data_IF_296563975965
#
_entry.id   IF_296563975965
#
_cell.length_a   1.000
_cell.length_b   1.000
_cell.length_c   1.000
_cell.angle_alpha   90.00
_cell.angle_beta   90.00
_cell.angle_gamma   90.00
#
_symmetry.space_group_name_H-M   'P 1'
#
loop_
_entity.id
_entity.type
_entity.pdbx_description
1 polymer ?
#
# COMPACT_ATOMS: atom_id res chain seq x y z
N UNK A 1 -13.76 26.73 -31.54
CA UNK A 1 -12.22 26.90 -30.97
C UNK A 1 -11.61 25.71 -30.40
N UNK A 2 -11.06 24.75 -31.41
CA UNK A 2 -10.23 23.58 -31.07
C UNK A 2 -8.98 24.27 -29.93
N UNK A 3 -8.98 23.45 -28.18
CA UNK A 3 -8.22 24.24 -27.84
C UNK A 3 -7.30 22.65 -28.38
N UNK A 4 -5.93 23.60 -28.05
CA UNK A 4 -4.21 22.53 -28.74
C UNK A 4 -4.79 21.43 -27.76
N UNK A 5 -4.50 20.15 -28.30
CA UNK A 5 -4.71 19.29 -27.50
C UNK A 5 -2.98 19.37 -26.31
N UNK A 6 -3.23 19.68 -25.09
CA UNK A 6 -2.36 19.45 -24.63
C UNK A 6 -1.62 18.08 -24.74
N UNK A 7 -0.41 17.76 -24.71
CA UNK A 7 -0.27 16.31 -24.29
C UNK A 7 0.15 15.27 -22.96
N UNK A 8 -0.22 14.43 -23.64
CA UNK A 8 -0.40 13.95 -21.77
C UNK A 8 0.54 14.38 -20.63
N UNK A 9 0.22 14.24 -20.03
CA UNK A 9 1.25 13.98 -19.01
C UNK A 9 1.93 13.10 -18.95
N UNK A 10 3.71 12.67 -18.67
CA UNK A 10 4.37 11.90 -18.67
C UNK A 10 4.88 11.75 -17.33
N UNK A 11 4.30 10.29 -17.00
CA UNK A 11 5.25 9.77 -15.64
C UNK A 11 5.43 8.71 -15.68
N UNK A 12 6.55 8.76 -14.85
CA UNK A 12 7.79 7.11 -14.38
C UNK A 12 7.84 6.59 -13.21
N UNK A 13 7.11 5.69 -12.97
CA UNK A 13 6.64 5.31 -11.34
C UNK A 13 8.24 4.63 -11.61
N UNK A 14 9.26 4.20 -10.67
CA UNK A 14 10.45 3.63 -10.41
C UNK A 14 11.13 3.85 -9.16
N UNK A 15 12.04 2.77 -8.71
CA UNK A 15 12.37 1.96 -9.23
C UNK A 15 12.52 0.48 -8.90
N UNK A 16 11.09 0.39 -8.28
CA UNK A 16 10.48 -1.07 -7.54
C UNK A 16 9.36 -1.08 -7.66
N UNK A 17 8.52 -2.58 -7.94
CA UNK A 17 6.87 -2.74 -7.88
C UNK A 17 6.62 -3.11 -6.35
N UNK A 18 7.27 -2.56 -5.07
CA UNK A 18 7.11 -3.33 -3.72
C UNK A 18 5.26 -3.24 -3.39
N UNK A 19 4.94 -4.45 -3.12
CA UNK A 19 3.89 -4.59 -2.94
C UNK A 19 2.81 -4.54 -4.09
N UNK A 20 2.74 -4.12 -5.23
CA UNK A 20 2.48 -4.38 -6.22
C UNK A 20 1.99 -2.54 -6.20
N UNK A 21 1.75 -1.81 -5.78
CA UNK A 21 0.95 -0.57 -5.55
C UNK A 21 2.10 0.72 -6.57
N UNK A 22 3.30 0.42 -7.18
CA UNK A 22 3.60 1.55 -7.97
C UNK A 22 2.45 0.54 -9.49
N UNK A 23 2.59 -0.52 -9.66
CA UNK A 23 1.94 -0.87 -11.00
C UNK A 23 0.21 -0.44 -10.60
N UNK A 24 -0.29 -0.87 -9.76
CA UNK A 24 -1.76 -0.05 -8.82
C UNK A 24 -1.96 1.24 -9.51
N UNK A 25 -0.65 2.26 -9.26
CA UNK A 25 -0.87 3.40 -9.51
C UNK A 25 -1.10 3.84 -11.01
N UNK A 26 0.10 2.88 -12.15
CA UNK A 26 0.26 3.72 -13.28
C UNK A 26 -0.69 3.03 -14.10
N UNK A 27 -1.14 1.96 -13.68
CA UNK A 27 -2.47 1.06 -13.76
C UNK A 27 -3.80 2.21 -14.30
N UNK A 28 -4.20 3.03 -13.09
CA UNK A 28 -5.17 3.92 -12.89
C UNK A 28 -4.44 5.28 -13.50
N UNK A 29 -3.57 5.67 -12.82
CA UNK A 29 -3.32 6.50 -14.25
C UNK A 29 -3.21 6.82 -15.70
N UNK A 30 -3.23 5.65 -16.19
CA UNK A 30 -3.18 5.33 -17.72
C UNK A 30 -5.05 5.42 -17.68
N UNK A 31 -5.77 4.69 -17.14
CA UNK A 31 -7.13 5.23 -16.90
C UNK A 31 -7.18 6.28 -17.16
N UNK A 32 -6.67 7.48 -16.70
CA UNK A 32 -7.14 8.96 -16.56
C UNK A 32 -6.60 9.59 -17.57
N UNK A 33 -5.82 8.96 -18.75
CA UNK A 33 -5.33 9.64 -19.92
C UNK A 33 -3.93 9.92 -19.97
N UNK A 34 -3.04 9.56 -18.58
CA UNK A 34 -1.76 9.75 -18.17
C UNK A 34 -0.89 8.95 -18.87
N UNK A 35 0.16 8.94 -19.76
CA UNK A 35 1.40 8.22 -19.84
C UNK A 35 2.19 7.48 -19.14
N UNK A 36 1.97 6.83 -18.20
CA UNK A 36 2.27 6.48 -17.07
C UNK A 36 3.00 5.11 -17.51
N UNK A 37 4.23 4.72 -16.46
CA UNK A 37 5.14 3.61 -16.60
C UNK A 37 5.82 3.12 -15.59
N UNK A 38 5.53 2.10 -15.60
CA UNK A 38 6.44 1.34 -14.31
C UNK A 38 8.14 1.02 -15.24
N UNK A 39 9.30 1.47 -14.39
CA UNK A 39 10.89 0.80 -14.27
C UNK A 39 10.93 0.29 -13.04
N UNK A 40 11.47 -0.82 -13.51
CA UNK A 40 12.39 -1.77 -12.01
C UNK A 40 13.35 -1.81 -12.69
N UNK A 41 14.28 -1.89 -11.18
CA UNK A 41 15.89 -2.36 -11.06
C UNK A 41 15.53 -4.09 -11.69
N UNK A 42 14.52 -4.51 -10.87
CA UNK A 42 14.48 -6.46 -11.54
C UNK A 42 13.37 -6.62 -11.21
N UNK A 43 12.71 -7.52 -11.54
CA UNK A 43 11.28 -8.20 -11.36
C UNK A 43 11.47 -8.77 -10.15
N UNK A 44 10.07 -8.76 -9.40
CA UNK A 44 10.18 -9.44 -7.66
C UNK A 44 8.94 -10.95 -8.56
N UNK A 45 8.99 -12.23 -7.62
CA UNK A 45 8.64 -13.29 -7.95
C UNK A 45 7.14 -12.59 -7.90
N UNK A 46 6.20 -11.78 -6.31
CA UNK A 46 5.42 -12.00 -6.45
C UNK A 46 4.42 -10.62 -7.03
N UNK A 47 5.25 -9.72 -7.04
CA UNK A 47 5.15 -8.46 -8.01
C UNK A 47 5.86 -8.38 -9.31
N UNK A 48 5.62 -9.20 -10.02
CA UNK A 48 6.55 -9.19 -11.31
C UNK A 48 6.55 -8.02 -12.70
N UNK A 49 5.28 -7.44 -12.90
CA UNK A 49 4.50 -6.38 -13.40
C UNK A 49 5.41 -5.05 -13.67
N UNK A 50 6.00 -4.67 -14.70
CA UNK A 50 6.89 -3.88 -14.81
C UNK A 50 6.84 -3.21 -16.60
N UNK A 51 6.74 -1.70 -17.04
CA UNK A 51 6.70 -1.91 -18.67
C UNK A 51 8.02 -1.94 -19.30
N UNK A 52 9.47 -1.78 -17.84
CA UNK A 52 10.37 -2.34 -18.13
C UNK A 52 11.39 -2.67 -17.01
N UNK A 53 12.10 -3.80 -17.46
CA UNK A 53 12.66 -4.07 -16.41
C UNK A 53 14.16 -3.82 -16.46
N UNK A 54 15.12 -3.25 -15.68
CA UNK A 54 16.33 -2.88 -16.05
C UNK A 54 17.46 -4.21 -16.08
N UNK A 55 16.91 -5.23 -15.57
CA UNK A 55 17.73 -6.60 -15.05
C UNK A 55 19.26 -6.09 -14.39
N UNK A 56 18.97 -5.55 -13.37
CA UNK A 56 20.23 -4.89 -13.15
C UNK A 56 21.49 -6.12 -13.02
N UNK A 57 22.53 -5.82 -13.93
CA UNK A 57 23.75 -7.22 -13.47
C UNK A 57 23.85 -7.31 -11.90
N UNK A 58 24.61 -8.25 -11.59
CA UNK A 58 25.25 -8.48 -10.37
C UNK A 58 26.53 -7.56 -10.25
N UNK A 59 27.13 -6.72 -9.54
CA UNK A 59 28.63 -5.97 -9.82
C UNK A 59 28.17 -4.44 -9.65
N UNK A 60 28.69 -3.45 -9.07
CA UNK A 60 28.61 -2.14 -8.88
C UNK A 60 28.60 -1.45 -10.01
N UNK A 61 29.77 -1.67 -10.87
CA UNK A 61 30.19 -0.61 -12.02
C UNK A 61 28.77 -0.63 -13.10
N UNK A 62 28.83 -2.36 -12.82
CA UNK A 62 27.70 -2.61 -14.67
C UNK A 62 26.58 -2.15 -14.01
N UNK A 63 25.81 -2.33 -13.01
CA UNK A 63 24.95 -2.15 -12.54
C UNK A 63 24.18 -0.88 -12.67
N UNK A 64 25.53 0.53 -12.00
CA UNK A 64 25.47 2.04 -12.10
C UNK A 64 25.46 2.38 -14.08
N UNK A 65 25.79 1.56 -14.97
CA UNK A 65 26.06 2.19 -16.05
C UNK A 65 24.48 1.62 -16.76
N UNK A 66 23.72 0.79 -16.61
CA UNK A 66 22.13 -0.08 -16.50
C UNK A 66 21.80 1.81 -16.42
N UNK A 67 21.35 1.67 -14.77
CA UNK A 67 20.92 2.55 -13.91
C UNK A 67 21.08 4.13 -14.85
N UNK A 68 22.42 4.14 -15.24
CA UNK A 68 22.36 5.95 -15.87
C UNK A 68 22.11 5.56 -17.19
N UNK A 69 22.36 4.53 -17.87
CA UNK A 69 22.06 4.67 -19.50
C UNK A 69 20.26 4.77 -19.53
N UNK A 70 19.39 3.99 -18.68
CA UNK A 70 17.97 3.93 -18.60
C UNK A 70 17.60 5.52 -18.13
N UNK A 71 18.07 6.33 -16.86
CA UNK A 71 18.13 7.61 -16.64
C UNK A 71 17.91 8.62 -18.24
N UNK A 72 19.45 8.63 -18.69
CA UNK A 72 19.47 9.53 -19.79
C UNK A 72 18.10 9.22 -20.84
N UNK A 73 17.68 7.70 -21.43
CA UNK A 73 16.79 7.28 -22.16
C UNK A 73 15.17 7.83 -21.91
N UNK A 74 15.01 8.11 -20.36
CA UNK A 74 13.88 8.28 -19.77
C UNK A 74 13.91 10.13 -19.51
N UNK A 75 14.64 10.35 -19.22
CA UNK A 75 15.04 12.11 -19.33
C UNK A 75 13.86 12.70 -20.15
N UNK A 76 13.93 12.73 -21.86
CA UNK A 76 13.75 13.83 -22.37
C UNK A 76 12.02 13.11 -22.85
N UNK A 77 11.29 12.02 -21.92
CA UNK A 77 10.78 11.42 -22.28
C UNK A 77 9.34 11.75 -20.73
N UNK A 78 10.04 12.22 -19.74
CA UNK A 78 9.15 12.04 -18.78
C UNK A 78 9.20 13.36 -17.87
N UNK A 79 8.19 13.77 -17.63
CA UNK A 79 8.10 15.00 -17.42
C UNK A 79 8.17 14.88 -15.17
N UNK A 80 7.23 13.59 -14.49
CA UNK A 80 7.11 13.68 -12.97
C UNK A 80 7.94 12.23 -12.90
N UNK A 81 9.11 12.06 -12.35
CA UNK A 81 9.86 10.44 -11.40
C UNK A 81 9.13 10.63 -10.41
N UNK A 82 8.25 9.58 -10.35
CA UNK A 82 7.93 9.01 -8.73
C UNK A 82 8.43 7.96 -8.27
N UNK A 83 9.82 8.29 -7.02
CA UNK A 83 10.41 7.24 -6.54
C UNK A 83 9.59 6.47 -5.34
N UNK A 84 9.88 5.17 -5.04
CA UNK A 84 9.60 4.20 -4.37
C UNK A 84 10.26 3.67 -3.25
N UNK A 85 9.87 3.86 -2.08
CA UNK A 85 10.05 2.52 -1.32
C UNK A 85 12.20 2.95 -0.66
N UNK A 86 12.47 4.10 -0.77
CA UNK A 86 13.38 5.29 -0.52
C UNK A 86 14.99 5.04 -1.65
N UNK A 87 14.20 4.78 -2.36
CA UNK A 87 15.61 4.24 -3.89
C UNK A 87 14.69 5.58 -4.93
N UNK A 88 16.05 5.75 -5.46
CA UNK A 88 16.48 6.22 -7.04
C UNK A 88 17.08 5.49 -7.69
N UNK A 89 16.73 5.70 -9.36
CA UNK A 89 17.51 5.27 -10.34
C UNK A 89 18.78 5.40 -10.34
N UNK A 90 19.42 6.47 -10.09
CA UNK A 90 21.14 6.47 -9.62
C UNK A 90 21.36 6.97 -8.17
N UNK A 91 22.65 7.22 -8.01
CA UNK A 91 22.60 7.77 -6.77
C UNK A 91 21.89 9.17 -6.33
N UNK A 92 21.29 9.03 -4.71
CA UNK A 92 20.37 10.23 -4.74
C UNK A 92 20.78 11.07 -4.77
N UNK A 93 22.44 11.72 -4.53
CA UNK A 93 23.07 12.80 -4.07
C UNK A 93 23.27 13.54 -5.71
N UNK A 94 22.79 12.77 -6.75
CA UNK A 94 23.29 13.22 -8.18
C UNK A 94 21.71 13.08 -8.97
N UNK A 95 20.32 12.18 -8.39
CA UNK A 95 19.27 12.19 -9.33
C UNK A 95 18.68 13.64 -8.63
N UNK A 96 18.49 14.30 -7.64
CA UNK A 96 17.74 15.29 -7.83
C UNK A 96 18.22 16.69 -8.04
N UNK A 97 19.63 17.05 -7.98
CA UNK A 97 20.22 17.76 -8.68
C UNK A 97 19.78 17.85 -10.15
N UNK A 98 20.26 16.66 -11.27
CA UNK A 98 20.11 16.51 -12.34
C UNK A 98 18.87 16.36 -12.75
N UNK A 99 17.53 15.80 -12.03
CA UNK A 99 16.38 16.49 -12.54
C UNK A 99 16.00 17.42 -12.37
N UNK A 100 16.63 18.45 -11.62
CA UNK A 100 16.12 19.90 -11.18
C UNK A 100 16.81 20.66 -12.82
N UNK A 101 17.89 20.18 -12.92
CA UNK A 101 19.04 21.07 -14.15
C UNK A 101 18.28 20.77 -15.73
N UNK A 102 17.43 19.45 -15.65
CA UNK A 102 16.18 19.22 -16.75
C UNK A 102 15.30 19.74 -16.64
N UNK A 103 14.85 20.52 -15.28
CA UNK A 103 13.39 20.81 -15.19
C UNK A 103 12.30 19.84 -15.37
N UNK A 104 13.07 18.56 -14.57
CA UNK A 104 12.15 17.53 -13.96
C UNK A 104 11.58 17.68 -12.69
N UNK A 105 9.90 17.74 -12.64
CA UNK A 105 9.45 17.17 -10.97
C UNK A 105 9.34 15.71 -10.80
N UNK A 106 9.80 15.90 -8.75
CA UNK A 106 10.07 14.44 -8.66
C UNK A 106 9.06 14.04 -7.59
N UNK A 107 8.23 13.34 -7.22
CA UNK A 107 7.81 12.50 -5.71
C UNK A 107 8.71 11.21 -5.22
N UNK A 108 8.77 11.66 -4.06
CA UNK A 108 9.40 10.35 -3.34
C UNK A 108 8.33 9.87 -2.07
N UNK A 109 7.58 8.83 -2.76
CA UNK A 109 6.95 8.00 -2.17
C UNK A 109 7.46 6.57 -1.07
N UNK A 110 6.88 7.06 0.28
CA UNK A 110 7.24 6.18 1.11
C UNK A 110 6.64 4.77 1.34
N UNK A 111 6.44 3.49 1.24
CA UNK A 111 5.37 2.45 1.75
C UNK A 111 5.26 2.43 3.08
N UNK A 112 6.24 3.01 4.01
CA UNK A 112 5.70 2.76 5.62
C UNK A 112 7.16 1.93 6.50
N UNK A 113 7.18 0.64 5.42
CA UNK A 113 8.25 -0.50 6.09
C UNK A 113 9.71 0.17 5.96
N UNK A 114 9.94 1.26 4.58
CA UNK A 114 11.44 1.69 4.74
C UNK A 114 11.33 3.43 5.44
N UNK A 115 10.43 3.32 6.31
CA UNK A 115 10.72 4.67 7.00
C UNK A 115 10.15 4.41 8.38
N UNK A 116 9.49 3.23 9.04
CA UNK A 116 9.45 3.11 10.01
C UNK A 116 10.94 2.78 11.07
N UNK A 117 11.12 3.30 12.16
CA UNK A 117 12.46 2.77 12.67
C UNK A 117 13.79 4.00 12.36
N UNK A 118 13.36 4.38 11.40
CA UNK A 118 14.33 5.46 10.33
C UNK A 118 14.58 7.12 11.25
N UNK A 119 15.91 7.85 11.40
CA UNK A 119 15.93 8.67 12.62
C UNK A 119 15.69 9.98 10.67
N UNK A 120 15.72 11.33 11.28
CA UNK A 120 15.34 12.13 10.72
C UNK A 120 16.55 12.38 9.41
N UNK A 121 17.90 12.11 9.57
CA UNK A 121 19.07 12.26 8.79
C UNK A 121 19.06 11.38 7.91
N UNK A 122 18.96 9.90 8.11
CA UNK A 122 18.72 8.51 6.93
C UNK A 122 17.34 9.25 5.80
N UNK A 123 16.38 9.80 6.57
CA UNK A 123 15.41 10.48 5.39
C UNK A 123 15.67 11.90 4.79
N UNK A 124 16.33 12.72 4.96
CA UNK A 124 16.77 13.86 4.85
C UNK A 124 16.80 13.37 3.20
N UNK A 125 17.10 12.66 2.06
CA UNK A 125 17.10 12.94 0.80
C UNK A 125 15.19 12.85 0.54
N UNK A 126 14.55 12.74 1.04
CA UNK A 126 13.26 12.46 0.42
C UNK A 126 12.77 13.57 0.64
N UNK A 127 13.37 14.93 1.20
CA UNK A 127 12.84 16.54 1.23
C UNK A 127 13.79 17.05 -0.24
N UNK A 128 14.42 16.59 -0.76
CA UNK A 128 15.44 16.97 -2.35
C UNK A 128 14.38 16.89 -3.13
N UNK A 129 13.55 16.11 -3.38
CA UNK A 129 12.11 15.66 -4.14
C UNK A 129 11.25 17.13 -4.33
N UNK A 130 10.08 17.64 -5.25
CA UNK A 130 9.39 18.14 -5.04
C UNK A 130 8.31 18.49 -4.24
N UNK A 131 8.06 17.01 -3.77
CA UNK A 131 7.15 16.17 -2.97
C UNK A 131 7.45 15.38 -2.35
N UNK A 132 7.15 14.66 -0.67
CA UNK A 132 7.11 13.72 0.20
C UNK A 132 5.73 12.85 0.06
N UNK A 133 5.61 11.44 0.01
CA UNK A 133 4.35 10.73 -0.22
C UNK A 133 4.46 9.78 0.82
N UNK A 134 3.06 9.28 1.67
CA UNK A 134 3.26 8.62 2.60
C UNK A 134 2.01 7.94 2.47
N UNK A 135 1.79 6.31 2.71
CA UNK A 135 0.79 6.02 2.62
C UNK A 135 -0.22 5.63 3.70
N UNK A 136 -0.17 6.33 4.65
CA UNK A 136 -1.08 6.17 6.20
C UNK A 136 -0.60 7.58 7.09
N UNK A 137 -1.73 8.12 7.92
CA UNK A 137 -0.82 9.16 8.75
C UNK A 137 -0.19 8.61 10.02
N UNK A 138 -0.10 7.35 10.22
CA UNK A 138 0.98 6.66 11.38
C UNK A 138 2.28 7.00 11.07
N UNK A 139 2.53 7.27 9.59
CA UNK A 139 3.69 7.44 9.55
C UNK A 139 4.13 9.18 9.21
N UNK A 140 3.31 9.86 9.42
CA UNK A 140 3.81 11.52 9.68
C UNK A 140 4.63 11.78 10.67
N UNK A 141 4.78 10.88 11.69
CA UNK A 141 6.13 11.02 12.54
C UNK A 141 7.15 11.30 12.32
N UNK A 142 7.50 10.27 10.96
CA UNK A 142 8.71 10.07 10.32
C UNK A 142 9.03 11.04 9.24
N UNK A 143 8.04 11.72 8.80
CA UNK A 143 8.02 12.17 7.81
C UNK A 143 6.72 13.77 7.87
N UNK A 144 6.62 14.38 8.94
CA UNK A 144 4.93 15.27 9.22
C UNK A 144 4.93 16.71 7.96
N UNK A 145 5.63 16.73 6.75
CA UNK A 145 5.34 17.97 5.68
C UNK A 145 4.66 16.62 4.50
N UNK A 146 5.21 15.47 4.57
CA UNK A 146 4.79 14.34 3.26
C UNK A 146 2.85 14.82 3.14
N UNK A 147 2.81 14.37 2.40
CA UNK A 147 1.37 14.27 1.65
C UNK A 147 0.89 13.40 2.05
N UNK A 148 -0.36 12.47 2.36
CA UNK A 148 -0.81 11.24 2.83
C UNK A 148 -1.58 10.91 1.50
N UNK A 149 -1.09 9.77 1.14
CA UNK A 149 -1.90 9.12 0.21
C UNK A 149 -2.11 7.74 0.26
N UNK A 150 -3.23 7.07 0.46
CA UNK A 150 -3.08 6.10 0.73
C UNK A 150 -2.75 4.98 -0.33
N UNK A 151 -2.45 3.79 -0.36
CA UNK A 151 -2.12 2.65 -1.11
C UNK A 151 -3.86 2.46 -1.58
N UNK A 152 -4.08 2.32 -3.15
CA UNK A 152 -4.97 2.01 -4.00
C UNK A 152 -4.80 0.51 -4.28
N UNK A 153 -6.29 -0.15 -3.88
CA UNK A 153 -6.87 -0.83 -4.67
C UNK A 153 -7.93 -1.17 -5.81
N UNK A 154 -7.84 -1.82 -6.31
CA UNK A 154 -9.24 -2.03 -7.42
C UNK A 154 -9.93 -2.56 -6.58
N UNK A 155 -11.04 -2.07 -6.54
CA UNK A 155 -12.30 -1.78 -5.54
C UNK A 155 -13.26 -2.59 -6.43
N UNK A 156 -13.22 -2.00 -7.51
CA UNK A 156 -14.18 -2.63 -8.61
C UNK A 156 -14.02 -3.69 -9.44
N UNK A 157 -12.76 -4.16 -9.37
CA UNK A 157 -12.65 -5.71 -9.29
C UNK A 157 -13.05 -6.76 -8.47
N UNK A 158 -13.66 -6.83 -7.60
CA UNK A 158 -13.83 -7.53 -6.46
C UNK A 158 -15.27 -7.48 -6.14
N UNK A 159 -16.23 -8.18 -5.70
CA UNK A 159 -17.24 -8.58 -5.40
C UNK A 159 -17.10 -8.74 -3.85
N UNK A 160 -17.47 -8.19 -2.82
CA UNK A 160 -18.04 -8.57 -1.50
C UNK A 160 -18.27 -9.88 -1.46
N UNK A 161 -17.93 -10.93 -0.45
CA UNK A 161 -18.24 -12.07 0.14
C UNK A 161 -18.86 -12.19 1.49
N UNK A 162 -20.06 -13.13 1.54
CA UNK A 162 -20.57 -12.68 2.39
C UNK A 162 -19.86 -13.83 3.49
N UNK A 163 -20.18 -13.75 4.60
CA UNK A 163 -20.03 -14.76 5.81
C UNK A 163 -20.31 -16.48 5.46
N UNK A 164 -19.69 -17.38 5.86
CA UNK A 164 -19.96 -18.65 5.68
C UNK A 164 -20.85 -18.95 6.31
N UNK A 165 -21.73 -20.06 5.87
CA UNK A 165 -22.57 -20.47 7.71
C UNK A 165 -21.93 -22.04 7.33
N UNK A 166 -20.78 -21.55 8.75
CA UNK A 166 -20.27 -23.04 9.44
C UNK A 166 -20.34 -22.88 10.98
N UNK A 167 -19.94 -24.15 11.47
CA UNK A 167 -20.40 -23.99 12.85
C UNK A 167 -19.38 -23.61 13.24
N UNK A 168 -18.55 -23.16 12.77
CA UNK A 168 -17.37 -22.39 14.09
C UNK A 168 -16.52 -21.51 12.97
N UNK A 169 -16.28 -20.12 13.25
CA UNK A 169 -16.21 -19.09 12.46
C UNK A 169 -14.32 -19.53 11.74
N UNK A 170 -14.27 -19.46 10.47
CA UNK A 170 -12.30 -18.88 10.22
C UNK A 170 -12.24 -17.82 9.95
N UNK A 171 -11.07 -17.50 11.47
CA UNK A 171 -10.65 -16.78 11.15
C UNK A 171 -8.75 -16.92 10.72
N UNK A 172 -8.76 -15.73 9.78
CA UNK A 172 -7.48 -15.89 8.70
C UNK A 172 -6.55 -14.83 9.10
N UNK A 173 -5.04 -14.99 8.82
CA UNK A 173 -4.32 -14.23 9.06
C UNK A 173 -2.93 -14.59 8.20
N UNK A 174 -2.34 -13.64 7.57
CA UNK A 174 -1.43 -13.57 6.12
C UNK A 174 -0.34 -12.64 6.28
N UNK A 175 0.37 -13.39 7.20
CA UNK A 175 1.69 -12.65 7.95
C UNK A 175 2.52 -12.63 6.33
N UNK A 176 3.42 -11.72 5.93
CA UNK A 176 4.86 -11.44 5.13
C UNK A 176 5.88 -11.67 5.98
N UNK A 177 5.42 -11.69 7.39
CA UNK A 177 6.35 -11.68 8.48
C UNK A 177 6.06 -11.87 9.49
N UNK A 178 6.16 -13.40 10.40
CA UNK A 178 5.67 -13.87 11.25
C UNK A 178 6.23 -12.65 12.95
N UNK A 179 7.04 -12.33 12.97
CA UNK A 179 7.28 -11.05 13.99
C UNK A 179 7.17 -9.89 14.31
N UNK A 180 7.20 -9.67 12.59
CA UNK A 180 6.35 -7.91 12.66
C UNK A 180 4.60 -7.71 12.40
N UNK A 181 4.36 -9.16 12.40
CA UNK A 181 2.67 -8.89 12.30
C UNK A 181 2.13 -9.46 13.55
N UNK A 182 3.04 -10.46 14.51
CA UNK A 182 2.64 -10.96 15.66
C UNK A 182 1.78 -12.27 15.71
N UNK A 183 2.40 -13.11 14.82
CA UNK A 183 1.40 -13.78 14.40
C UNK A 183 1.33 -14.81 15.95
N UNK A 184 2.86 -14.78 16.25
CA UNK A 184 2.51 -16.29 17.73
C UNK A 184 1.41 -15.51 18.59
N UNK A 185 0.79 -13.64 19.06
CA UNK A 185 -0.19 -13.45 19.67
C UNK A 185 -1.28 -13.94 18.81
N UNK A 186 -1.43 -14.12 17.51
CA UNK A 186 -2.95 -14.53 16.98
C UNK A 186 -3.00 -15.84 16.91
N UNK A 187 -2.00 -16.67 17.17
CA UNK A 187 -2.48 -17.99 17.37
C UNK A 187 -2.56 -18.20 18.53
N UNK A 188 -2.20 -17.31 19.97
CA UNK A 188 -2.44 -17.91 21.40
C UNK A 188 -3.53 -17.65 21.40
N UNK A 189 -4.12 -15.99 21.01
CA UNK A 189 -5.26 -15.56 21.28
C UNK A 189 -6.55 -16.57 20.35
N UNK A 190 -6.28 -17.22 19.73
CA UNK A 190 -7.31 -18.35 19.21
C UNK A 190 -7.42 -19.37 19.82
N UNK A 191 -6.42 -19.94 20.30
CA UNK A 191 -6.58 -20.87 21.43
C UNK A 191 -7.52 -20.79 22.69
N UNK A 192 -7.95 -21.76 22.55
CA UNK A 192 -9.42 -22.08 23.45
C UNK A 192 -10.79 -21.34 23.46
N UNK A 193 -10.80 -20.82 21.88
CA UNK A 193 -11.92 -20.15 21.91
C UNK A 193 -12.65 -21.20 20.20
N UNK A 194 -13.69 -21.20 20.26
CA UNK A 194 -14.92 -21.93 19.27
C UNK A 194 -14.45 -21.17 18.04
N UNK A 195 -13.29 -21.23 17.57
CA UNK A 195 -13.03 -20.65 15.97
C UNK A 195 -12.12 -21.48 15.36
N UNK A 196 -11.74 -21.86 14.38
CA UNK A 196 -10.98 -22.21 13.14
C UNK A 196 -9.78 -21.31 12.80
N UNK A 197 -8.58 -21.39 13.21
CA UNK A 197 -7.53 -20.26 12.50
C UNK A 197 -6.52 -21.15 11.10
N UNK A 198 -6.63 -20.37 9.87
CA UNK A 198 -6.15 -20.39 9.18
C UNK A 198 -5.09 -19.40 8.82
N UNK A 199 -3.04 -19.94 8.98
CA UNK A 199 -2.52 -18.99 8.86
C UNK A 199 -1.56 -19.29 7.07
N UNK A 200 -1.89 -18.16 6.35
CA UNK A 200 -2.28 -18.31 5.02
C UNK A 200 -0.51 -17.57 4.59
N UNK A 201 0.13 -19.00 4.15
CA UNK A 201 2.21 -18.22 4.23
C UNK A 201 2.61 -18.58 3.04
N UNK A 202 3.60 -18.44 2.51
CA UNK A 202 4.20 -18.72 1.11
C UNK A 202 3.49 -19.13 -0.07
N UNK A 203 2.48 -18.39 0.18
CA UNK A 203 1.35 -18.69 -1.11
C UNK A 203 1.30 -17.66 -2.51
N UNK A 204 0.94 -17.74 -3.63
CA UNK A 204 1.00 -16.55 -4.44
C UNK A 204 -0.53 -16.33 -4.22
N UNK A 205 -0.02 -14.88 -4.84
CA UNK A 205 -1.32 -14.06 -4.27
C UNK A 205 -2.91 -14.04 -4.79
N UNK A 206 -2.86 -14.68 -5.88
CA UNK A 206 -4.10 -15.49 -6.55
C UNK A 206 -4.73 -16.48 -5.60
N UNK A 207 -3.70 -17.13 -4.90
CA UNK A 207 -3.95 -18.46 -4.10
C UNK A 207 -4.41 -17.74 -2.39
N UNK A 208 -3.55 -16.83 -2.07
CA UNK A 208 -4.15 -16.21 -1.14
C UNK A 208 -5.59 -15.74 -1.08
N UNK A 209 -5.67 -15.15 -2.32
CA UNK A 209 -6.59 -13.61 -2.32
C UNK A 209 -7.82 -15.01 -1.79
N UNK A 210 -8.06 -16.06 -2.56
CA UNK A 210 -8.98 -17.06 -2.46
C UNK A 210 -9.45 -17.80 -0.73
N UNK A 211 -8.06 -17.69 0.17
CA UNK A 211 -7.99 -17.83 1.06
C UNK A 211 -9.05 -16.92 2.07
N UNK A 212 -8.47 -15.70 1.63
CA UNK A 212 -8.87 -14.20 2.10
C UNK A 212 -10.66 -14.37 1.87
N UNK A 213 -11.12 -14.75 0.73
CA UNK A 213 -12.64 -14.79 0.42
C UNK A 213 -13.16 -15.78 1.16
N UNK A 214 -12.77 -16.82 1.67
CA UNK A 214 -13.27 -18.03 2.66
C UNK A 214 -13.26 -17.43 4.43
N UNK A 215 -12.59 -16.32 4.53
CA UNK A 215 -12.65 -15.88 5.97
C UNK A 215 -14.04 -15.57 5.98
N UNK A 216 -14.18 -15.56 7.62
CA UNK A 216 -14.91 -14.78 8.35
C UNK A 216 -14.68 -13.83 9.19
N UNK A 217 -13.68 -13.47 9.69
CA UNK A 217 -12.83 -12.65 10.55
C UNK A 217 -11.68 -12.47 10.08
N UNK A 218 -10.76 -11.53 10.14
CA UNK A 218 -8.94 -11.33 9.52
C UNK A 218 -8.59 -10.97 10.97
N UNK A 219 -7.56 -11.28 10.83
CA UNK A 219 -6.69 -10.44 11.78
C UNK A 219 -5.50 -10.62 11.12
N UNK A 220 -5.20 -8.89 10.84
CA UNK A 220 -4.28 -8.12 10.18
C UNK A 220 -2.42 -8.02 11.05
N UNK A 221 -2.45 -7.20 12.13
CA UNK A 221 -1.13 -7.15 12.51
C UNK A 221 -1.58 -6.32 13.81
N UNK A 222 0.10 -6.93 14.93
CA UNK A 222 -0.35 -6.19 16.31
C UNK A 222 0.72 -5.12 16.62
N UNK A 223 1.86 -5.04 15.88
CA UNK A 223 2.91 -4.39 15.93
C UNK A 223 3.63 -3.24 15.53
N UNK A 224 2.44 -2.98 13.88
CA UNK A 224 2.78 -1.70 13.24
C UNK A 224 2.26 -0.55 14.25
N UNK A 225 1.19 -0.80 14.42
CA UNK A 225 -0.12 0.35 14.89
C UNK A 225 -0.76 1.37 13.77
N UNK A 226 -0.75 0.39 12.36
CA UNK A 226 -1.76 0.53 11.13
C UNK A 226 -1.71 -0.68 10.32
N UNK A 227 -3.08 -0.76 9.53
CA UNK A 227 -3.33 -2.03 8.63
C UNK A 227 -2.52 -1.62 7.56
N UNK A 228 -2.30 -2.92 6.78
CA UNK A 228 -1.66 -3.14 5.53
C UNK A 228 -2.29 -3.67 4.45
N UNK A 229 -1.52 -3.81 3.41
CA UNK A 229 -2.23 -4.31 2.04
C UNK A 229 -3.66 -5.29 2.19
N UNK A 230 -3.05 -6.08 3.07
CA UNK A 230 -3.74 -7.30 3.23
C UNK A 230 -5.29 -7.28 4.13
N UNK A 231 -5.40 -6.12 4.40
CA UNK A 231 -6.71 -5.84 5.48
C UNK A 231 -6.76 -4.94 4.11
N UNK A 232 -6.97 -4.18 3.41
CA UNK A 232 -7.45 -3.61 2.42
C UNK A 232 -8.18 -4.46 1.33
N UNK A 233 -7.33 -5.64 1.13
CA UNK A 233 -7.91 -6.76 0.16
C UNK A 233 -9.16 -7.49 1.02
N UNK A 234 -8.77 -7.37 2.49
CA UNK A 234 -10.07 -8.45 3.08
C UNK A 234 -11.25 -6.82 3.49
N UNK A 235 -10.89 -6.28 3.63
CA UNK A 235 -12.06 -5.00 3.53
C UNK A 235 -12.85 -5.05 2.49
N UNK A 236 -12.33 -4.85 1.21
CA UNK A 236 -12.42 -5.03 0.09
C UNK A 236 -13.55 -5.56 -0.46
N UNK A 237 -13.50 -6.98 0.30
CA UNK A 237 -14.04 -8.47 0.06
C UNK A 237 -15.45 -8.35 1.23
N UNK A 238 -15.69 -7.46 2.06
CA UNK A 238 -16.62 -7.33 2.96
C UNK A 238 -16.59 -8.00 3.84
N UNK A 239 -14.98 -7.72 4.82
CA UNK A 239 -14.82 -9.02 5.86
C UNK A 239 -14.21 -7.77 7.21
N UNK A 240 -14.86 -8.46 7.89
CA UNK A 240 -14.28 -7.73 9.55
C UNK A 240 -13.05 -8.17 9.81
N UNK A 241 -12.40 -6.75 9.68
CA UNK A 241 -10.29 -6.64 10.05
C UNK A 241 -10.54 -6.50 11.40
N UNK A 242 -9.79 -7.32 12.04
CA UNK A 242 -8.94 -6.93 13.73
C UNK A 242 -7.25 -6.59 13.19
N UNK A 243 -7.38 -5.33 14.21
CA UNK A 243 -5.68 -4.99 14.07
C UNK A 243 -5.16 -4.01 15.23
N UNK A 244 -4.16 -4.03 15.65
CA UNK A 244 -3.51 -2.42 16.03
C UNK A 244 -3.46 -1.27 15.43
N UNK A 245 -4.59 -0.43 15.93
CA UNK A 245 -4.38 0.97 15.41
C UNK A 245 -3.81 2.05 16.29
N UNK A 246 -2.82 3.06 16.12
CA UNK A 246 -2.57 4.46 16.74
C UNK A 246 -3.91 4.81 16.64
N UNK A 247 -4.63 5.42 17.54
CA UNK A 247 -5.56 6.65 18.07
C UNK A 247 -5.56 8.07 17.38
N UNK A 248 -4.50 8.05 17.20
CA UNK A 248 -4.05 9.51 16.64
C UNK A 248 -4.31 9.58 15.21
N UNK A 249 -3.17 8.36 14.46
CA UNK A 249 -3.80 7.93 13.18
C UNK A 249 -5.27 7.84 12.86
N UNK A 250 -5.89 6.71 13.59
CA UNK A 250 -7.32 7.04 13.08
C UNK A 250 -8.18 7.94 13.20
N UNK A 251 -7.77 9.54 14.27
CA UNK A 251 -8.42 10.70 14.32
C UNK A 251 -8.40 11.08 13.17
N UNK A 252 -6.64 11.63 12.69
CA UNK A 252 -6.44 11.95 11.06
C UNK A 252 -7.42 11.78 10.21
N UNK A 253 -7.28 10.00 10.13
CA UNK A 253 -7.73 9.35 8.88
C UNK A 253 -8.77 10.09 8.28
N UNK A 254 -9.74 10.09 9.86
CA UNK A 254 -11.30 10.18 9.57
C UNK A 254 -11.43 11.28 9.73
N UNK A 255 -10.51 12.26 10.15
CA UNK A 255 -10.78 14.02 9.93
C UNK A 255 -10.72 14.24 8.18
N UNK A 256 -9.72 13.88 7.50
CA UNK A 256 -8.83 13.75 6.40
C UNK A 256 -9.80 12.96 5.57
N UNK A 257 -9.91 12.32 5.60
CA UNK A 257 -11.60 11.33 4.50
C UNK A 257 -13.08 11.59 5.14
N UNK A 258 -13.22 12.12 5.88
CA UNK A 258 -14.83 12.28 6.38
C UNK A 258 -15.47 10.78 6.13
N UNK A 259 -14.57 9.82 6.84
CA UNK A 259 -14.84 8.41 6.54
C UNK A 259 -14.63 7.98 8.00
N UNK A 260 -15.12 7.02 9.12
CA UNK A 260 -15.14 6.16 10.05
C UNK A 260 -14.22 5.03 9.59
N UNK A 261 -13.21 5.12 10.63
CA UNK A 261 -12.18 3.72 10.09
C UNK A 261 -12.93 2.28 11.11
N UNK A 262 -13.42 1.65 9.79
CA UNK A 262 -14.33 0.60 10.50
C UNK A 262 -13.17 -0.95 10.93
N UNK A 263 -12.36 -0.68 11.13
CA UNK A 263 -11.76 -1.87 11.95
C UNK A 263 -11.87 -2.04 13.26
N UNK A 264 -11.69 -3.25 13.73
CA UNK A 264 -11.67 -3.64 15.36
C UNK A 264 -10.47 -3.81 15.56
N UNK A 265 -10.23 -2.80 16.78
CA UNK A 265 -8.85 -2.47 17.14
C UNK A 265 -8.82 -3.03 18.48
N UNK A 266 -7.27 -4.20 18.51
CA UNK A 266 -6.87 -5.17 19.24
C UNK A 266 -5.30 -4.81 19.43
N UNK A 267 -4.85 -5.04 20.75
CA UNK A 267 -3.18 -5.37 20.88
C UNK A 267 -3.21 -6.72 21.46
N UNK A 268 -1.98 -7.20 21.35
CA UNK A 268 -1.66 -8.66 22.18
C UNK A 268 -2.40 -9.30 23.08
N UNK A 269 -2.69 -8.08 24.34
CA UNK A 269 -3.04 -8.22 25.19
C UNK A 269 -4.88 -8.63 25.16
N UNK A 270 -5.17 -7.69 24.65
CA UNK A 270 -6.93 -7.35 24.19
C UNK A 270 -7.15 -8.59 23.14
N UNK A 271 -6.53 -9.35 22.05
CA UNK A 271 -6.96 -9.77 21.29
C UNK A 271 -7.65 -10.79 21.12
N UNK A 272 -7.55 -12.03 22.47
CA UNK A 272 -8.50 -12.85 22.67
C UNK A 272 -9.43 -12.53 23.20
N UNK A 273 -9.90 -11.70 24.05
CA UNK A 273 -11.39 -11.20 24.45
C UNK A 273 -11.95 -10.66 23.07
N UNK A 274 -11.61 -10.14 21.72
CA UNK A 274 -11.84 -9.17 20.60
C UNK A 274 -12.29 -10.14 20.06
N UNK A 275 -11.32 -11.55 19.50
CA UNK A 275 -11.74 -12.63 18.62
C UNK A 275 -13.29 -13.16 19.08
N UNK A 276 -13.44 -13.34 20.93
CA UNK A 276 -14.19 -14.37 21.29
C UNK A 276 -15.66 -13.46 21.11
N UNK A 277 -15.60 -11.97 21.44
CA UNK A 277 -16.89 -11.19 21.00
C UNK A 277 -17.30 -11.33 19.71
N UNK A 278 -16.42 -11.26 19.01
CA UNK A 278 -16.70 -11.55 17.31
C UNK A 278 -17.31 -12.60 17.25
N UNK A 279 -16.52 -13.88 17.45
CA UNK A 279 -17.11 -15.07 17.21
C UNK A 279 -18.14 -14.98 17.85
N UNK A 280 -18.83 -14.70 19.03
CA UNK A 280 -19.99 -14.90 19.68
C UNK A 280 -21.31 -14.13 19.13
N UNK A 281 -20.68 -12.87 18.54
CA UNK A 281 -22.00 -12.13 17.98
C UNK A 281 -21.89 -12.59 16.60
N UNK A 282 -21.80 -13.52 15.68
CA UNK A 282 -22.38 -14.26 14.75
C UNK A 282 -22.39 -13.39 13.23
N UNK A 283 -22.60 -14.10 12.48
CA UNK A 283 -22.53 -13.16 11.11
C UNK A 283 -23.28 -12.16 10.48
N UNK A 284 -24.18 -11.91 11.16
CA UNK A 284 -25.14 -10.48 11.16
C UNK A 284 -24.52 -9.51 11.40
N UNK A 285 -23.60 -9.39 12.64
CA UNK A 285 -22.71 -8.19 13.08
C UNK A 285 -21.42 -8.77 11.82
N UNK A 286 -20.66 -9.40 11.42
CA UNK A 286 -19.59 -9.74 10.39
C UNK A 286 -20.18 -8.53 9.16
N UNK A 287 -21.60 -9.37 8.48
CA UNK A 287 -21.81 -8.60 7.82
C UNK A 287 -21.95 -6.76 7.42
N UNK A 288 -22.07 -6.40 9.23
CA UNK A 288 -22.36 -4.84 8.67
C UNK A 288 -21.28 -4.60 8.89
N UNK A 289 -20.24 -5.02 9.96
CA UNK A 289 -18.78 -4.76 10.04
C UNK A 289 -17.94 -4.73 8.25
N UNK A 290 -18.54 -5.97 7.99
CA UNK A 290 -18.13 -6.53 6.65
C UNK A 290 -18.75 -4.76 5.39
N UNK A 291 -19.90 -3.92 5.66
CA UNK A 291 -20.57 -3.23 4.63
C UNK A 291 -19.78 -2.20 5.14
N UNK A 292 -19.08 -2.02 6.52
CA UNK A 292 -18.28 -0.67 6.80
C UNK A 292 -17.08 -1.15 6.29
N UNK A 293 -16.65 -1.73 6.30
CA UNK A 293 -15.10 -2.18 5.57
C UNK A 293 -14.92 -1.97 4.59
N UNK A 294 -15.80 -2.38 3.40
CA UNK A 294 -16.34 -2.12 2.22
C UNK A 294 -16.13 -0.69 1.70
N UNK A 295 -17.48 0.12 2.40
CA UNK A 295 -17.55 1.47 2.75
C UNK A 295 -16.25 2.59 2.14
N UNK A 296 -15.67 2.25 3.37
CA UNK A 296 -14.42 2.99 3.75
C UNK A 296 -13.40 2.50 2.46
N UNK A 297 -12.90 1.27 2.36
CA UNK A 297 -11.96 0.88 1.19
C UNK A 297 -12.54 1.83 0.11
N UNK A 298 -13.72 1.58 -0.37
CA UNK A 298 -14.44 2.78 -1.37
C UNK A 298 -14.01 4.11 -1.19
N UNK A 299 -14.44 4.54 -0.15
CA UNK A 299 -14.08 5.92 0.13
C UNK A 299 -12.28 6.18 -0.06
N UNK A 300 -11.35 5.63 0.10
CA UNK A 300 -10.30 5.91 1.05
C UNK A 300 -9.26 5.07 0.20
N UNK A 301 -9.41 3.78 -0.26
CA UNK A 301 -8.45 3.10 -1.08
C UNK A 301 -9.07 2.92 -2.74
N UNK A 302 -9.94 3.21 -2.85
CA UNK A 302 -10.23 2.89 -3.93
C UNK A 302 -9.35 3.39 -5.05
N UNK A 303 -8.44 2.98 -6.14
CA UNK A 303 -7.77 3.13 -6.86
C UNK A 303 -8.00 4.55 -7.52
N UNK A 304 -9.23 4.18 -7.95
CA UNK A 304 -9.55 5.54 -9.12
C UNK A 304 -9.62 6.84 -7.95
N UNK A 305 -9.60 6.76 -6.99
CA UNK A 305 -9.55 7.78 -5.90
C UNK A 305 -8.64 8.33 -5.53
N UNK A 306 -7.50 7.26 -5.67
CA UNK A 306 -5.90 7.28 -5.14
C UNK A 306 -5.03 8.07 -6.71
N UNK A 307 -5.68 7.53 -8.04
CA UNK A 307 -5.46 8.06 -8.92
C UNK A 307 -5.18 9.98 -8.65
N UNK A 308 -6.79 10.31 -8.64
CA UNK A 308 -7.29 11.73 -8.60
C UNK A 308 -6.19 12.19 -7.43
N UNK A 309 -5.79 12.03 -6.22
CA UNK A 309 -5.26 12.22 -5.56
C UNK A 309 -3.51 12.56 -6.07
N UNK A 310 -3.26 11.56 -6.69
CA UNK A 310 -2.03 11.69 -7.52
C UNK A 310 -1.81 13.14 -8.42
N UNK A 311 -3.04 13.18 -9.38
CA UNK A 311 -3.03 13.83 -10.37
C UNK A 311 -2.98 15.28 -9.62
N UNK A 312 -4.13 15.25 -8.84
CA UNK A 312 -3.86 16.73 -7.79
C UNK A 312 -2.71 17.21 -7.24
N UNK A 313 -1.26 16.00 -6.75
CA UNK A 313 0.06 16.33 -6.47
C UNK A 313 0.52 16.62 -7.46
N UNK A 314 0.72 16.32 -8.43
CA UNK A 314 1.43 15.97 -9.92
C UNK A 314 1.26 17.95 -10.42
N UNK A 315 -0.27 18.16 -10.29
CA UNK A 315 -1.00 19.32 -11.05
C UNK A 315 -0.07 20.39 -10.13
N UNK A 316 0.19 20.49 -9.20
CA UNK A 316 1.10 21.30 -8.03
C UNK A 316 2.53 21.55 -8.08
N UNK A 317 3.31 21.13 -8.79
CA UNK A 317 4.60 20.58 -8.74
C UNK A 317 5.33 21.33 -9.02
#
# INVERSE_FOLDING_TARGET
MHKPSERPLRVVHCPVNTAGVPWTNVQALRRRGVDARLVVFNRYRLHNEADWSLDRPKGFLRGQIVQWRALARLLPRTDVFHFYFGLTLVPQALQFPLLRAFGKKSVFHYLGSDIRGKTPEELAFGKRANAEVIGSYDAIRWVPEAEVIPPGFDVGSVAPTPPWDRARPLVVHAPSHRGRKGTEHVIAACAGLDVDLELVEGLHHDEAFERYRAADIVVDQLNAGWYGLFAIECMALGKPVVTFLHNDAVRRTEEAFDVRVPLVHATAETLHDRLAALAAAGPAEWRRIGAESRAYVEAVHDVERVADRLLALYSRL
#
